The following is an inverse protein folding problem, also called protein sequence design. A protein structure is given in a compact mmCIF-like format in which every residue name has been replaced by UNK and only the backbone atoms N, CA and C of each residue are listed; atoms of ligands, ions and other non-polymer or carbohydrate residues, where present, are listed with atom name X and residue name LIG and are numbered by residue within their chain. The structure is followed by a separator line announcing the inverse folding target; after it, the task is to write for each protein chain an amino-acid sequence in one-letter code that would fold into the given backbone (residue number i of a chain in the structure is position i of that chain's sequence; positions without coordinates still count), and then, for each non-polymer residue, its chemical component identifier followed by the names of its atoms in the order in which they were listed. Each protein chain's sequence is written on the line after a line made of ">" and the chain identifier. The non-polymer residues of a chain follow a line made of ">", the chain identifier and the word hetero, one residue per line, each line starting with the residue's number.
data_IF_727812581739
#
_entry.id   IF_727812581739
#
_cell.length_a   1.000
_cell.length_b   1.000
_cell.length_c   1.000
_cell.angle_alpha   90.00
_cell.angle_beta   90.00
_cell.angle_gamma   90.00
#
_symmetry.space_group_name_H-M   'P 1'
#
loop_
_entity.id
_entity.type
_entity.pdbx_description
1 polymer ?
#
# COMPACT_ATOMS: atom_id res chain seq x y z
N UNK A 1 -6.90 19.08 26.88
CA UNK A 1 -7.30 18.34 25.79
C UNK A 1 -6.38 18.64 24.06
N UNK A 2 -6.06 17.40 23.76
CA UNK A 2 -5.06 17.22 22.70
C UNK A 2 -6.13 17.78 21.47
N UNK A 3 -5.66 18.41 20.58
CA UNK A 3 -6.85 18.57 19.28
C UNK A 3 -6.95 17.22 18.24
N UNK A 4 -8.27 16.97 17.71
CA UNK A 4 -7.88 15.84 16.91
C UNK A 4 -6.84 16.12 15.77
N UNK A 5 -6.88 14.86 15.18
CA UNK A 5 -5.64 14.65 13.71
C UNK A 5 -5.84 15.95 12.96
N UNK A 6 -4.94 16.15 12.68
CA UNK A 6 -4.83 16.91 11.23
C UNK A 6 -4.83 16.48 9.90
N UNK A 7 -3.70 15.49 10.51
CA UNK A 7 -3.09 14.21 9.17
C UNK A 7 -3.49 13.34 9.21
N UNK A 8 -4.55 12.61 7.70
CA UNK A 8 -4.47 10.98 8.71
C UNK A 8 -4.62 10.51 7.28
N UNK A 9 -4.38 9.10 7.40
CA UNK A 9 -3.94 8.17 6.06
C UNK A 9 -5.41 6.75 6.54
N UNK A 10 -5.80 6.90 5.07
CA UNK A 10 -7.28 5.76 4.80
C UNK A 10 -6.46 4.98 3.83
N UNK A 11 -6.43 3.80 4.38
CA UNK A 11 -5.72 2.52 3.28
C UNK A 11 -6.71 1.23 3.66
N UNK A 12 -6.64 0.63 2.35
CA UNK A 12 -7.16 -0.47 2.10
C UNK A 12 -6.36 -1.76 2.20
N UNK A 13 -6.71 -2.79 2.43
CA UNK A 13 -6.03 -3.78 2.35
C UNK A 13 -6.72 -5.39 2.51
N UNK A 14 -6.25 -6.41 2.65
CA UNK A 14 -6.75 -8.06 2.36
C UNK A 14 -6.76 -8.21 3.61
N UNK A 15 -7.36 -9.60 4.66
CA UNK A 15 -7.69 -10.23 5.69
C UNK A 15 -8.50 -11.84 4.88
N UNK A 16 -7.94 -12.49 4.26
CA UNK A 16 -7.76 -13.87 3.52
C UNK A 16 -8.63 -13.29 2.49
N UNK A 17 -10.00 -13.33 2.72
CA UNK A 17 -10.72 -12.75 1.54
C UNK A 17 -11.53 -11.87 1.70
N UNK A 18 -11.49 -11.25 2.74
CA UNK A 18 -12.70 -9.98 2.88
C UNK A 18 -11.45 -9.05 3.09
N UNK A 19 -12.32 -7.89 2.84
CA UNK A 19 -11.46 -6.12 2.76
C UNK A 19 -11.17 -5.82 3.79
N UNK A 20 -10.01 -4.72 4.49
CA UNK A 20 -10.53 -4.36 5.44
C UNK A 20 -10.02 -2.72 5.07
N UNK A 21 -10.20 -1.59 5.67
CA UNK A 21 -10.01 -0.37 5.80
C UNK A 21 -8.95 -0.06 7.20
N UNK A 22 -7.64 0.35 7.19
CA UNK A 22 -7.33 1.01 8.17
C UNK A 22 -6.78 2.55 7.83
N UNK A 23 -7.30 2.80 9.20
CA UNK A 23 -7.09 4.65 9.79
C UNK A 23 -5.99 4.85 10.68
N UNK A 24 -5.50 5.90 9.75
CA UNK A 24 -4.23 6.07 10.58
C UNK A 24 -4.48 7.70 10.93
N UNK A 25 -3.73 8.21 12.33
CA UNK A 25 -3.53 9.16 12.77
C UNK A 25 -1.82 9.90 12.27
N UNK A 26 -1.53 10.63 11.51
CA UNK A 26 -0.14 10.92 11.19
C UNK A 26 0.81 12.09 12.03
N UNK A 27 0.06 13.15 12.99
CA UNK A 27 0.60 13.78 13.40
C UNK A 27 1.19 13.93 14.02
N UNK A 28 1.92 12.42 15.00
CA UNK A 28 2.77 12.38 16.13
C UNK A 28 3.37 11.11 15.78
N UNK A 29 3.60 10.67 14.40
CA UNK A 29 3.72 9.38 14.18
C UNK A 29 2.74 8.50 13.81
N UNK A 30 3.16 7.52 12.96
CA UNK A 30 2.31 6.83 12.34
C UNK A 30 1.63 5.94 13.53
N UNK A 31 0.17 5.98 13.90
CA UNK A 31 -0.77 5.39 14.93
C UNK A 31 -2.21 4.96 14.39
N UNK A 32 -2.20 3.87 14.39
CA UNK A 32 -3.41 3.34 14.17
C UNK A 32 -4.76 3.80 14.94
N UNK A 33 -5.41 4.53 14.38
CA UNK A 33 -7.02 5.05 15.06
C UNK A 33 -7.85 4.26 14.61
N UNK A 34 -8.29 3.49 13.97
CA UNK A 34 -9.19 2.69 13.86
C UNK A 34 -8.83 1.30 12.94
N UNK A 35 -9.61 0.08 13.02
CA UNK A 35 -9.60 -0.97 11.56
C UNK A 35 -11.03 -1.56 11.32
N UNK A 36 -11.55 -1.14 10.09
CA UNK A 36 -13.03 -0.97 9.43
C UNK A 36 -13.21 -2.29 8.85
N UNK A 37 -13.75 -2.69 8.92
CA UNK A 37 -14.51 -4.26 8.25
C UNK A 37 -14.77 -3.88 6.79
N UNK A 38 -14.39 -4.56 5.79
CA UNK A 38 -14.33 -4.32 4.52
C UNK A 38 -14.04 -2.69 4.39
N UNK A 39 -14.44 -2.21 2.78
CA UNK A 39 -14.32 -0.93 2.37
C UNK A 39 -15.55 -0.41 2.13
N UNK A 40 -16.22 0.72 2.90
CA UNK A 40 -17.62 1.10 3.07
C UNK A 40 -17.53 2.28 3.75
N UNK A 41 -18.21 3.57 2.32
CA UNK A 41 -18.36 4.90 2.15
C UNK A 41 -18.47 5.29 3.38
N UNK A 42 -19.75 4.25 4.36
CA UNK A 42 -20.45 5.18 5.36
C UNK A 42 -19.67 4.91 6.79
N UNK A 43 -18.81 3.94 6.81
CA UNK A 43 -17.96 3.42 7.68
C UNK A 43 -17.17 4.68 7.75
N UNK A 44 -16.39 4.80 6.86
CA UNK A 44 -14.88 5.66 6.91
C UNK A 44 -15.71 6.92 6.73
N UNK A 45 -16.50 7.30 6.33
CA UNK A 45 -17.27 8.93 6.74
C UNK A 45 -17.89 8.57 8.19
N UNK A 46 -18.56 8.20 8.86
CA UNK A 46 -18.52 7.97 10.12
C UNK A 46 -17.39 8.20 11.53
N UNK A 47 -16.60 7.37 10.86
CA UNK A 47 -14.78 7.71 11.38
C UNK A 47 -14.51 9.35 11.27
N UNK A 48 -14.37 9.90 9.58
CA UNK A 48 -14.86 11.62 9.60
C UNK A 48 -15.33 12.51 10.68
N UNK A 49 -16.34 12.14 10.86
CA UNK A 49 -17.33 12.98 11.65
C UNK A 49 -16.88 12.76 12.74
N UNK A 50 -16.49 10.85 13.62
CA UNK A 50 -15.89 11.30 14.75
C UNK A 50 -14.57 12.13 15.18
N UNK A 51 -13.84 11.99 14.25
CA UNK A 51 -12.21 12.67 14.41
C UNK A 51 -12.95 15.00 13.92
N UNK A 52 -14.36 14.74 13.45
CA UNK A 52 -14.27 16.09 12.93
C UNK A 52 -13.78 16.60 11.36
N UNK A 53 -14.23 16.45 10.81
CA UNK A 53 -14.49 16.90 9.68
C UNK A 53 -13.63 18.34 9.19
N UNK A 54 -13.95 19.62 9.89
CA UNK A 54 -13.31 20.26 9.78
C UNK A 54 -11.65 20.46 10.27
N UNK A 55 -11.59 19.57 11.26
CA UNK A 55 -10.06 18.92 11.46
C UNK A 55 -9.04 18.31 11.10
N UNK A 56 -9.66 18.10 9.93
CA UNK A 56 -8.66 17.39 8.89
C UNK A 56 -8.06 18.25 7.98
N UNK A 57 -7.13 18.12 7.82
CA UNK A 57 -6.44 19.28 6.68
C UNK A 57 -5.54 18.08 5.16
N UNK A 58 -5.17 16.80 5.90
CA UNK A 58 -4.46 16.57 4.83
C UNK A 58 -4.69 14.93 5.04
N UNK A 59 -5.02 14.33 3.58
CA UNK A 59 -5.78 13.12 3.65
C UNK A 59 -4.86 12.15 2.73
N UNK A 60 -3.82 11.02 3.58
CA UNK A 60 -3.29 10.11 2.38
C UNK A 60 -4.50 9.63 2.34
N UNK A 61 -4.40 8.38 1.02
CA UNK A 61 -5.53 7.33 0.60
C UNK A 61 -4.55 6.19 -0.23
N UNK A 62 -4.40 4.91 -0.27
CA UNK A 62 -4.61 4.58 -2.02
C UNK A 62 -5.38 4.69 -3.09
N UNK A 63 -4.68 4.08 -3.89
CA UNK A 63 -6.19 4.12 -5.06
C UNK A 63 -7.68 3.63 -4.67
N UNK A 64 -8.11 3.01 -4.31
CA UNK A 64 -8.96 2.24 -3.89
C UNK A 64 -10.42 3.37 -3.80
N UNK A 65 -10.88 2.65 -5.20
CA UNK A 65 -12.09 3.70 -5.49
C UNK A 65 -12.94 4.43 -4.47
N UNK A 66 -13.71 3.72 -4.06
CA UNK A 66 -14.51 4.14 -2.75
C UNK A 66 -14.26 4.80 -1.68
N UNK A 67 -12.67 4.53 -1.21
CA UNK A 67 -11.84 5.68 -0.55
C UNK A 67 -11.79 7.01 -1.18
N UNK A 68 -11.21 6.98 -2.31
CA UNK A 68 -11.14 8.31 -3.04
C UNK A 68 -12.34 9.58 -3.17
N UNK A 69 -13.70 8.90 -3.60
CA UNK A 69 -14.51 9.33 -3.33
C UNK A 69 -15.49 9.41 -2.04
N UNK A 70 -15.24 8.61 -1.35
CA UNK A 70 -15.51 8.99 0.15
C UNK A 70 -14.89 10.66 0.54
N UNK A 71 -13.69 10.61 0.67
CA UNK A 71 -12.89 11.44 1.09
C UNK A 71 -13.22 13.15 -0.39
N UNK A 72 -13.36 12.47 -1.53
CA UNK A 72 -13.46 13.45 -1.88
C UNK A 72 -14.94 14.38 -1.70
N UNK A 73 -16.33 13.67 -1.05
CA UNK A 73 -17.34 13.61 -0.76
C UNK A 73 -17.38 14.38 0.58
N UNK A 74 -16.67 13.70 1.54
CA UNK A 74 -16.59 14.15 2.93
C UNK A 74 -15.95 15.07 3.24
N UNK A 75 -14.30 15.00 2.82
CA UNK A 75 -14.01 16.28 3.14
C UNK A 75 -13.13 17.15 1.62
N UNK A 76 -13.63 17.76 1.09
CA UNK A 76 -13.78 18.63 -0.14
C UNK A 76 -12.54 19.74 0.09
N UNK A 77 -12.42 20.09 1.24
CA UNK A 77 -11.32 21.01 1.40
C UNK A 77 -10.27 20.30 2.02
N UNK A 78 -9.55 19.33 2.21
CA UNK A 78 -8.38 18.47 2.61
C UNK A 78 -7.56 18.67 1.44
N UNK A 79 -6.19 18.53 1.76
CA UNK A 79 -5.60 18.17 0.74
C UNK A 79 -5.52 16.82 0.29
N UNK A 80 -5.63 16.15 -0.59
CA UNK A 80 -5.93 15.00 -0.88
C UNK A 80 -4.36 14.52 -1.70
N UNK A 81 -3.82 13.25 -1.26
CA UNK A 81 -2.12 12.82 -1.56
C UNK A 81 -2.24 11.42 -1.71
N UNK A 82 -2.01 10.65 -2.76
CA UNK A 82 -2.06 9.66 -2.98
C UNK A 82 -0.52 9.42 -3.10
N UNK A 83 0.34 8.60 -2.83
CA UNK A 83 1.54 8.24 -2.47
C UNK A 83 1.51 7.30 -3.77
N UNK A 84 2.77 7.70 -4.41
CA UNK A 84 2.99 7.32 -5.54
C UNK A 84 3.52 5.93 -5.50
N UNK A 85 3.72 4.61 -4.48
CA UNK A 85 3.99 3.71 -4.28
C UNK A 85 3.15 2.57 -4.25
N UNK A 86 2.09 3.02 -3.24
CA UNK A 86 0.44 2.53 -3.48
C UNK A 86 0.20 2.22 -5.36
N UNK A 87 0.08 3.33 -6.04
CA UNK A 87 -0.12 3.08 -7.37
C UNK A 87 1.50 1.98 -8.08
N UNK A 88 2.57 2.53 -7.44
CA UNK A 88 3.25 1.36 -8.03
C UNK A 88 3.12 -0.14 -7.65
N UNK A 89 2.64 -0.33 -6.71
CA UNK A 89 2.37 -1.75 -5.91
C UNK A 89 1.16 -2.06 -6.80
N UNK A 90 0.09 -1.22 -7.16
CA UNK A 90 -0.75 -1.96 -7.88
C UNK A 90 -0.12 -2.68 -9.88
N UNK A 91 0.81 -1.63 -9.98
CA UNK A 91 1.65 -2.23 -11.25
C UNK A 91 2.65 -3.69 -10.75
N UNK A 92 3.15 -3.68 -9.83
CA UNK A 92 3.76 -4.70 -9.11
C UNK A 92 3.14 -6.11 -9.44
N UNK A 93 1.18 -5.84 -8.82
CA UNK A 93 0.67 -6.77 -8.61
C UNK A 93 0.19 -7.40 -9.71
N UNK A 94 -0.11 -6.53 -11.12
CA UNK A 94 -0.45 -6.67 -12.03
C UNK A 94 1.05 -7.53 -13.19
N UNK A 95 1.74 -7.20 -12.60
CA UNK A 95 3.14 -7.56 -13.53
C UNK A 95 3.11 -9.08 -12.85
N UNK A 96 3.52 -9.67 -11.84
CA UNK A 96 3.28 -10.66 -10.28
C UNK A 96 2.09 -11.49 -11.16
N UNK A 97 1.25 -10.95 -10.91
CA UNK A 97 -0.36 -12.22 -12.03
C UNK A 97 0.46 -12.30 -13.34
N UNK A 98 0.92 -11.31 -14.67
CA UNK A 98 1.26 -11.91 -15.75
C UNK A 98 2.91 -12.38 -15.60
N UNK A 99 3.42 -12.13 -14.94
CA UNK A 99 4.73 -13.40 -15.22
C UNK A 99 4.90 -14.72 -14.35
N UNK A 100 3.91 -14.66 -13.48
CA UNK A 100 3.55 -16.17 -12.88
C UNK A 100 3.29 -16.90 -13.52
N UNK A 101 2.19 -16.52 -14.29
CA UNK A 101 1.26 -17.24 -15.64
C UNK A 101 2.46 -17.97 -16.72
N UNK A 102 3.74 -16.86 -17.05
CA UNK A 102 4.04 -17.29 -18.30
C UNK A 102 5.08 -17.89 -17.38
N UNK A 103 5.52 -17.70 -16.14
CA UNK A 103 6.95 -18.69 -15.52
C UNK A 103 6.47 -20.30 -15.13
N UNK A 104 5.39 -20.19 -14.56
CA UNK A 104 4.39 -20.99 -14.00
C UNK A 104 5.31 -22.42 -14.06
N UNK A 105 5.71 -22.96 -15.09
CA UNK A 105 6.19 -24.27 -15.97
C UNK A 105 8.16 -24.30 -16.35
N UNK A 106 8.25 -23.20 -15.51
CA UNK A 106 9.76 -22.96 -15.99
C UNK A 106 10.53 -23.99 -14.30
N UNK A 107 11.27 -24.96 -15.22
CA UNK A 107 12.51 -25.90 -14.21
C UNK A 107 13.03 -25.06 -13.55
N UNK A 108 13.61 -23.65 -13.83
CA UNK A 108 14.61 -22.87 -12.77
C UNK A 108 14.18 -22.65 -11.15
N UNK A 109 14.57 -23.10 -10.65
CA UNK A 109 14.24 -22.63 -8.83
C UNK A 109 14.37 -21.29 -8.79
N UNK A 110 13.70 -21.04 -7.61
CA UNK A 110 13.09 -19.64 -7.06
C UNK A 110 13.18 -18.69 -8.25
N UNK A 111 12.23 -19.40 -9.01
CA UNK A 111 12.00 -18.33 -10.27
C UNK A 111 10.95 -17.49 -10.26
N UNK A 112 9.91 -17.07 -9.12
CA UNK A 112 9.14 -16.32 -8.90
C UNK A 112 10.24 -15.02 -8.13
N UNK A 113 11.40 -15.83 -7.11
CA UNK A 113 12.31 -14.52 -6.92
C UNK A 113 13.11 -13.90 -7.85
N UNK A 114 13.91 -14.39 -8.59
CA UNK A 114 14.49 -13.96 -9.95
C UNK A 114 13.95 -13.07 -10.16
N UNK A 115 12.68 -13.48 -10.83
CA UNK A 115 11.50 -12.05 -11.96
C UNK A 115 11.09 -10.99 -10.90
N UNK A 116 10.85 -11.04 -9.50
CA UNK A 116 10.58 -9.80 -8.70
C UNK A 116 11.34 -9.69 -7.78
N UNK A 117 12.52 -10.24 -7.66
CA UNK A 117 13.58 -8.90 -7.20
C UNK A 117 14.16 -7.93 -7.67
N UNK A 118 14.21 -6.62 -6.99
CA UNK A 118 15.36 -5.70 -7.20
C UNK A 118 16.45 -6.12 -8.17
N UNK A 119 17.05 -5.39 -8.89
CA UNK A 119 18.63 -5.91 -9.73
C UNK A 119 19.37 -6.12 -9.00
N UNK A 120 19.31 -5.05 -7.46
CA UNK A 120 20.78 -5.38 -6.93
C UNK A 120 20.50 -6.59 -5.98
N UNK A 121 19.86 -7.52 -5.94
CA UNK A 121 19.90 -8.67 -5.01
C UNK A 121 19.74 -9.75 -5.63
N UNK A 122 19.40 -9.74 -6.97
CA UNK A 122 20.00 -10.64 -8.15
C UNK A 122 21.28 -11.09 -9.05
N UNK A 123 22.37 -9.92 -8.51
CA UNK A 123 23.40 -9.80 -9.28
C UNK A 123 24.08 -11.28 -8.81
N UNK A 124 24.19 -11.91 -7.88
CA UNK A 124 25.30 -13.79 -8.16
C UNK A 124 24.33 -14.31 -8.66
N UNK A 125 23.02 -14.29 -9.00
CA UNK A 125 21.89 -15.38 -10.11
C UNK A 125 21.35 -14.60 -11.37
N UNK A 126 22.48 -13.33 -11.98
CA UNK A 126 21.97 -12.82 -13.25
C UNK A 126 22.10 -13.74 -14.02
N UNK A 127 22.52 -14.84 -14.29
CA UNK A 127 23.02 -15.88 -14.69
C UNK A 127 21.36 -17.01 -15.29
N UNK A 128 21.03 -16.84 -14.27
CA UNK A 128 19.87 -18.01 -13.73
C UNK A 128 18.39 -16.70 -14.27
N UNK A 129 18.43 -15.86 -14.18
CA UNK A 129 17.44 -14.67 -14.44
C UNK A 129 17.74 -14.47 -16.12
N UNK A 130 18.61 -14.42 -16.48
CA UNK A 130 18.84 -14.78 -18.29
C UNK A 130 18.56 -15.81 -18.82
N UNK A 131 18.61 -17.13 -18.19
CA UNK A 131 18.19 -18.16 -18.61
C UNK A 131 16.49 -18.32 -18.55
N UNK A 132 16.20 -17.68 -17.69
CA UNK A 132 14.73 -17.79 -17.43
C UNK A 132 13.89 -17.16 -18.64
N UNK A 133 14.31 -15.58 -18.73
CA UNK A 133 13.83 -14.88 -19.67
C UNK A 133 14.14 -15.14 -20.98
N UNK A 134 15.36 -15.85 -21.42
CA UNK A 134 15.51 -16.61 -22.55
C UNK A 134 14.04 -17.69 -22.87
N UNK A 135 13.94 -18.26 -21.82
CA UNK A 135 12.86 -19.55 -22.00
C UNK A 135 11.67 -19.08 -21.79
N UNK A 136 11.43 -17.76 -21.90
CA UNK A 136 10.10 -17.20 -21.97
C UNK A 136 10.26 -15.61 -22.22
N UNK A 137 10.41 -15.51 -23.63
CA UNK A 137 10.34 -14.30 -24.12
C UNK A 137 9.71 -12.90 -23.85
N UNK A 138 8.15 -13.50 -23.60
CA UNK A 138 7.16 -12.33 -23.31
C UNK A 138 7.45 -11.90 -22.17
N UNK A 139 7.84 -12.70 -20.67
CA UNK A 139 8.30 -11.29 -20.01
C UNK A 139 9.61 -10.76 -20.34
N UNK A 140 10.49 -10.58 -21.05
CA UNK A 140 11.55 -9.99 -20.92
C UNK A 140 11.39 -8.52 -20.71
N UNK A 141 10.59 -8.16 -21.83
CA UNK A 141 10.00 -6.49 -22.27
C UNK A 141 9.48 -5.88 -20.52
N UNK A 142 8.41 -6.64 -20.41
CA UNK A 142 7.91 -6.41 -19.04
C UNK A 142 8.83 -6.42 -18.27
N UNK A 143 9.29 -6.91 -17.62
CA UNK A 143 10.59 -7.36 -16.65
C UNK A 143 11.23 -6.06 -16.66
N UNK A 144 12.00 -5.91 -18.33
CA UNK A 144 12.76 -4.23 -18.35
C UNK A 144 11.78 -3.19 -18.24
N UNK A 145 10.67 -2.65 -18.33
CA UNK A 145 9.60 -1.90 -18.19
C UNK A 145 9.27 -1.77 -16.55
N UNK A 146 9.42 -3.05 -15.88
CA UNK A 146 8.73 -3.06 -14.41
C UNK A 146 10.30 -2.17 -13.45
N UNK A 147 11.24 -2.90 -14.08
CA UNK A 147 12.19 -2.37 -13.72
C UNK A 147 12.97 -0.35 -13.91
N UNK A 148 12.30 -0.11 -15.17
CA UNK A 148 12.06 1.45 -15.14
C UNK A 148 11.50 2.04 -14.73
N UNK A 149 10.38 1.19 -14.41
CA UNK A 149 9.30 1.78 -12.98
C UNK A 149 10.10 1.98 -11.86
N UNK A 150 10.48 0.67 -11.63
CA UNK A 150 11.43 1.02 -9.81
C UNK A 150 12.31 1.99 -10.02
N UNK A 151 12.92 2.12 -11.17
CA UNK A 151 14.04 3.39 -11.17
C UNK A 151 13.73 4.71 -10.97
N UNK A 152 12.53 4.86 -11.76
CA UNK A 152 12.05 6.50 -11.51
C UNK A 152 11.39 6.06 -10.38
N UNK A 153 10.77 5.54 -9.91
CA UNK A 153 10.26 5.81 -8.12
C UNK A 153 11.04 5.79 -6.73
N UNK A 154 12.92 5.62 -7.47
CA UNK A 154 13.55 4.79 -6.32
C UNK A 154 13.94 6.12 -5.39
N UNK A 155 14.11 5.56 -4.04
CA UNK A 155 14.50 6.53 -3.13
C UNK A 155 15.68 7.17 -3.34
N UNK A 156 16.30 7.07 -4.13
CA UNK A 156 17.52 7.68 -4.49
C UNK A 156 17.08 8.65 -5.44
N UNK A 157 16.33 8.92 -5.83
CA UNK A 157 15.95 10.28 -6.87
C UNK A 157 15.28 11.27 -5.80
N UNK A 158 15.87 12.39 -5.82
CA UNK A 158 15.31 12.92 -4.98
C UNK A 158 13.76 13.43 -4.86
N UNK A 159 13.76 13.51 -6.31
CA UNK A 159 12.10 13.78 -6.85
C UNK A 159 11.38 13.33 -8.04
N UNK A 160 10.73 12.31 -8.53
CA UNK A 160 9.87 11.92 -9.74
C UNK A 160 8.82 13.01 -9.58
N UNK A 161 9.08 12.99 -11.27
CA UNK A 161 7.63 13.86 -11.62
C UNK A 161 6.58 13.12 -11.96
N UNK A 162 5.47 13.65 -11.98
CA UNK A 162 4.20 12.56 -13.00
C UNK A 162 4.43 12.55 -14.30
N UNK A 163 4.52 13.24 -14.80
CA UNK A 163 5.11 12.85 -16.57
C UNK A 163 5.76 12.11 -16.85
N UNK A 164 6.97 11.51 -15.99
CA UNK A 164 7.84 10.35 -16.32
C UNK A 164 6.91 9.32 -15.91
N UNK A 165 5.92 9.15 -15.02
CA UNK A 165 4.97 7.88 -14.84
C UNK A 165 4.15 7.92 -16.26
N UNK A 166 3.37 9.07 -17.01
CA UNK A 166 2.35 8.94 -18.03
C UNK A 166 3.54 8.59 -19.00
N UNK A 167 4.45 8.79 -19.26
CA UNK A 167 5.53 8.78 -20.43
C UNK A 167 6.23 7.09 -20.37
N UNK A 168 6.29 6.88 -18.72
CA UNK A 168 6.76 5.21 -18.84
C UNK A 168 5.35 4.21 -19.86
N UNK A 169 4.20 4.65 -18.80
CA UNK A 169 3.03 3.81 -19.28
C UNK A 169 2.63 3.64 -20.60
N UNK A 170 3.30 5.34 -21.58
CA UNK A 170 2.98 5.48 -22.79
C UNK A 170 4.04 4.48 -23.45
N UNK A 171 5.13 4.01 -23.21
CA UNK A 171 6.01 3.59 -23.98
C UNK A 171 6.53 1.89 -23.16
N UNK A 172 5.30 1.36 -22.63
CA UNK A 172 5.40 -0.22 -21.90
C UNK A 172 5.01 -0.81 -23.09
N UNK A 173 5.55 -2.10 -23.10
CA UNK A 173 5.45 -2.93 -23.97
C UNK A 173 3.92 -3.59 -24.24
N UNK A 174 3.48 -3.52 -25.38
CA UNK A 174 1.97 -3.36 -25.80
C UNK A 174 1.18 -5.11 -25.06
N UNK A 175 1.84 -5.93 -24.52
CA UNK A 175 1.61 -6.86 -24.20
C UNK A 175 1.14 -7.06 -22.67
N UNK A 176 2.24 -6.20 -22.41
CA UNK A 176 2.18 -5.83 -20.82
C UNK A 176 1.19 -4.69 -20.36
N UNK A 177 1.33 -3.54 -21.85
CA UNK A 177 0.08 -2.80 -21.29
C UNK A 177 -1.26 -2.98 -21.50
N UNK A 178 -1.84 -4.36 -21.88
CA UNK A 178 -2.84 -4.38 -21.69
C UNK A 178 -3.16 -4.85 -20.79
N UNK A 179 -2.75 -5.49 -20.11
CA UNK A 179 -2.52 -5.89 -18.72
C UNK A 179 -2.81 -4.82 -17.26
N UNK A 180 -1.87 -4.16 -17.75
CA UNK A 180 -1.65 -3.10 -16.99
C UNK A 180 -3.05 -1.83 -17.13
N UNK A 181 -3.98 -2.37 -18.24
CA UNK A 181 -5.11 -1.08 -18.84
C UNK A 181 -6.07 -0.51 -17.50
N UNK A 182 -6.39 -1.45 -16.37
CA UNK A 182 -7.13 -0.85 -15.19
C UNK A 182 -5.93 -0.06 -14.44
N UNK A 183 -4.73 -0.78 -14.08
CA UNK A 183 -3.95 0.27 -13.50
C UNK A 183 -3.63 1.62 -13.98
N UNK A 184 -3.46 1.85 -15.20
CA UNK A 184 -3.03 2.78 -16.38
C UNK A 184 -4.47 3.90 -16.01
N UNK A 185 -5.40 3.52 -15.82
CA UNK A 185 -6.77 3.89 -15.66
C UNK A 185 -6.61 4.70 -14.12
N UNK A 186 -6.51 4.09 -13.42
CA UNK A 186 -6.13 4.30 -12.11
C UNK A 186 -5.06 5.75 -12.09
N UNK A 187 -3.99 5.29 -12.59
CA UNK A 187 -2.59 6.65 -12.82
C UNK A 187 -3.51 8.14 -13.33
N UNK A 188 -4.54 7.73 -14.37
CA UNK A 188 -4.99 9.13 -15.14
C UNK A 188 -5.99 9.45 -14.48
N UNK A 189 -6.87 8.91 -14.12
CA UNK A 189 -7.97 8.91 -12.80
C UNK A 189 -7.50 10.20 -11.83
N UNK A 190 -6.02 9.05 -11.10
CA UNK A 190 -6.40 10.18 -9.74
C UNK A 190 -4.94 10.92 -10.04
N UNK A 191 -4.72 11.43 -10.99
CA UNK A 191 -3.69 12.53 -11.58
C UNK A 191 -3.71 13.49 -10.36
N UNK A 192 -4.61 14.07 -9.81
CA UNK A 192 -4.54 15.37 -9.15
C UNK A 192 -4.03 15.05 -7.59
N UNK A 193 -4.40 13.94 -7.33
CA UNK A 193 -3.67 12.93 -6.22
C UNK A 193 -2.60 12.42 -6.08
N UNK A 194 -2.29 11.90 -7.16
CA UNK A 194 -0.72 11.07 -7.21
C UNK A 194 0.35 12.34 -7.31
N UNK A 195 0.17 13.37 -8.38
CA UNK A 195 1.04 14.45 -8.32
C UNK A 195 0.63 15.74 -7.30
N UNK A 196 0.00 15.57 -6.36
CA UNK A 196 0.28 16.05 -4.54
C UNK A 196 1.08 15.50 -4.06
N UNK A 197 1.28 14.09 -4.22
CA UNK A 197 2.50 13.34 -3.81
C UNK A 197 4.02 14.37 -3.98
N UNK A 198 4.42 14.18 -5.12
CA UNK A 198 5.15 15.09 -5.66
C UNK A 198 6.02 16.54 -5.21
N UNK A 199 4.52 17.55 -4.94
CA UNK A 199 4.60 18.69 -4.38
C UNK A 199 4.64 18.69 -2.99
N UNK A 200 3.96 17.96 -2.54
CA UNK A 200 3.75 17.67 -0.47
C UNK A 200 4.74 16.31 -0.25
N UNK A 201 5.85 15.82 -0.56
CA UNK A 201 6.17 14.55 -0.48
C UNK A 201 6.48 14.93 1.54
N UNK A 202 6.93 16.31 1.67
CA UNK A 202 7.06 16.13 3.23
C UNK A 202 6.03 16.11 4.66
N UNK A 203 4.47 15.49 3.50
CA UNK A 203 3.58 15.53 4.11
C UNK A 203 3.45 13.41 4.07
N UNK A 204 4.02 12.64 3.54
CA UNK A 204 3.93 11.55 3.76
C UNK A 204 5.21 10.56 4.06
N UNK A 205 4.80 10.35 5.17
CA UNK A 205 6.03 9.45 5.97
C UNK A 205 6.53 8.42 5.43
N UNK A 206 8.21 8.89 5.33
CA UNK A 206 9.08 7.96 4.70
C UNK A 206 8.68 6.22 4.89
N UNK A 207 8.39 5.92 6.23
CA UNK A 207 7.91 4.31 6.59
C UNK A 207 6.80 4.00 6.00
N UNK A 208 5.39 5.31 5.78
CA UNK A 208 4.72 4.41 5.47
C UNK A 208 4.23 3.56 5.17
N UNK A 209 4.07 3.08 3.53
CA UNK A 209 4.05 2.21 2.59
C UNK A 209 5.11 0.97 3.14
N UNK A 210 5.84 0.50 3.81
CA UNK A 210 6.58 -0.13 4.20
C UNK A 210 5.95 -1.10 5.66
N UNK A 211 5.39 -0.14 6.68
CA UNK A 211 4.79 -0.57 7.63
C UNK A 211 3.58 -0.68 7.26
N UNK A 212 2.70 -0.41 6.26
CA UNK A 212 1.19 -0.39 6.48
C UNK A 212 1.41 -2.18 5.42
N UNK A 213 2.90 -2.67 4.40
CA UNK A 213 2.32 -3.29 3.57
C UNK A 213 3.03 -4.45 5.15
N UNK A 214 3.52 -4.47 6.07
CA UNK A 214 3.93 -4.96 6.77
C UNK A 214 2.83 -5.67 7.55
N UNK A 215 2.03 -4.88 7.85
CA UNK A 215 0.60 -5.36 8.59
C UNK A 215 -0.12 -6.11 7.74
N UNK A 216 -0.13 -5.74 6.22
CA UNK A 216 -1.14 -6.59 5.67
C UNK A 216 -0.38 -7.76 5.21
N UNK A 217 0.96 -8.12 4.86
CA UNK A 217 1.39 -9.45 5.37
C UNK A 217 0.70 -10.10 6.24
N UNK A 218 1.10 -9.79 7.79
CA UNK A 218 0.95 -10.03 9.33
C UNK A 218 -0.77 -10.63 9.04
N UNK A 219 -1.65 -9.83 8.51
CA UNK A 219 -2.92 -9.80 8.52
C UNK A 219 -3.57 -10.47 7.46
N UNK A 220 -2.66 -11.01 6.32
CA UNK A 220 -3.35 -12.16 5.39
C UNK A 220 -2.57 -13.93 6.31
N UNK A 221 -1.64 -13.89 6.84
CA UNK A 221 -1.58 -15.14 7.47
C UNK A 221 -2.21 -15.50 8.67
N UNK A 222 -3.21 -14.68 8.83
CA UNK A 222 -4.35 -14.72 10.22
C UNK A 222 -5.67 -15.24 9.84
N UNK A 223 -5.20 -16.65 9.48
CA UNK A 223 -6.91 -17.25 9.18
C UNK A 223 -7.62 -17.64 9.96
N UNK A 224 -7.52 -17.17 11.19
CA UNK A 224 -8.39 -17.70 12.40
C UNK A 224 -9.57 -16.88 13.20
N UNK A 225 -9.40 -15.44 12.80
CA UNK A 225 -9.63 -14.75 13.65
C UNK A 225 -11.11 -13.92 13.04
N UNK A 226 -12.44 -13.42 13.63
CA UNK A 226 -13.26 -12.45 13.28
C UNK A 226 -12.44 -11.01 12.98
N UNK A 227 -13.26 -10.09 12.55
CA UNK A 227 -12.42 -8.78 12.39
C UNK A 227 -12.72 -7.87 13.28
N UNK A 228 -13.77 -8.35 14.25
CA UNK A 228 -13.94 -7.59 15.91
C UNK A 228 -12.87 -8.28 16.65
N UNK A 229 -12.31 -9.54 16.76
CA UNK A 229 -10.96 -10.18 17.05
C UNK A 229 -10.28 -9.45 16.78
N UNK A 230 -9.56 -9.17 15.54
CA UNK A 230 -8.42 -8.98 15.00
C UNK A 230 -8.47 -6.87 15.64
N UNK A 231 -9.89 -6.45 15.18
CA UNK A 231 -9.70 -4.95 15.85
C UNK A 231 -9.23 -4.85 17.27
N UNK A 232 -10.19 -5.71 17.76
CA UNK A 232 -9.52 -5.35 19.40
C UNK A 232 -8.30 -6.12 19.77
N UNK A 233 -7.65 -7.11 19.17
CA UNK A 233 -6.32 -7.37 19.22
C UNK A 233 -5.29 -6.05 18.85
N UNK A 234 -5.19 -5.54 17.67
CA UNK A 234 -4.66 -4.93 17.06
C UNK A 234 -4.46 -3.41 18.18
N UNK A 235 -5.78 -3.03 18.12
CA UNK A 235 -6.27 -1.73 19.49
C UNK A 235 -5.77 -2.07 20.64
N UNK A 236 -5.96 -2.58 21.14
CA UNK A 236 -5.75 -3.24 22.65
C UNK A 236 -4.91 -3.88 23.29
N UNK A 237 -3.88 -4.57 22.18
CA UNK A 237 -2.68 -5.61 22.40
C UNK A 237 -1.95 -5.15 22.61
N UNK A 238 -1.13 -3.93 23.20
CA UNK A 238 -0.46 -3.33 23.83
C UNK A 238 -0.96 -3.25 25.07
N UNK A 239 -0.78 -3.16 26.41
CA UNK A 239 -0.60 -2.69 27.89
C UNK A 239 -1.54 -1.28 27.86
N UNK A 240 -2.62 -0.65 26.97
CA UNK A 240 -2.89 0.35 27.28
C UNK A 240 -4.04 0.43 28.05
N UNK A 241 -3.62 1.22 29.04
CA UNK A 241 -5.32 1.57 29.99
C UNK A 241 -6.46 2.11 28.80
N UNK A 242 -7.78 1.99 29.46
CA UNK A 242 -8.85 1.87 28.84
C UNK A 242 -8.75 3.57 28.87
N UNK A 243 -8.47 4.39 29.85
CA UNK A 243 -8.29 5.80 29.62
C UNK A 243 -7.39 5.83 28.57
N UNK A 244 -6.21 5.87 27.88
CA UNK A 244 -5.39 6.22 26.42
C UNK A 244 -6.57 5.65 25.38
N UNK A 245 -7.37 5.11 25.14
CA UNK A 245 -8.02 5.10 24.10
C UNK A 245 -9.60 6.27 23.91
N UNK A 246 -9.70 7.04 25.35
CA UNK A 246 -10.27 7.98 25.03
C UNK A 246 -9.60 9.51 24.36
N UNK A 247 -8.37 9.47 24.63
CA UNK A 247 -7.55 10.37 24.20
C UNK A 247 -7.25 9.91 22.52
N UNK A 248 -7.70 10.19 21.50
CA UNK A 248 -7.99 10.28 20.20
C UNK A 248 -6.10 9.84 19.64
N UNK A 249 -5.34 9.21 19.90
CA UNK A 249 -4.16 9.31 19.58
C UNK A 249 -4.10 8.28 18.25
N UNK A 250 -4.71 6.88 18.81
CA UNK A 250 -4.57 5.63 18.14
C UNK A 250 -3.35 4.93 18.40
N UNK A 251 -3.29 3.61 18.47
CA UNK A 251 -1.64 2.84 18.76
C UNK A 251 -0.77 3.23 17.76
N UNK A 252 0.54 3.67 18.45
CA UNK A 252 1.54 3.34 17.75
C UNK A 252 1.87 1.44 16.91
N UNK A 253 1.73 2.10 15.37
CA UNK A 253 1.88 1.26 14.39
C UNK A 253 2.91 0.16 15.09
N UNK A 254 4.37 0.43 15.41
CA UNK A 254 5.19 -0.45 15.83
C UNK A 254 4.62 -1.29 16.67
N UNK A 255 3.86 -0.51 17.51
CA UNK A 255 3.48 -1.64 18.67
C UNK A 255 2.70 -2.47 18.51
N UNK A 256 1.43 -2.29 17.35
CA UNK A 256 0.15 -3.27 16.62
C UNK A 256 1.18 -4.23 15.70
N UNK A 257 2.27 -4.31 15.14
CA UNK A 257 2.95 -5.15 14.45
C UNK A 257 3.61 -5.90 15.68
N UNK A 258 4.42 -5.41 16.32
CA UNK A 258 5.16 -6.24 17.43
C UNK A 258 3.73 -7.42 18.12
N UNK A 259 2.66 -6.49 18.29
CA UNK A 259 1.75 -7.76 18.88
C UNK A 259 1.10 -8.37 17.73
N UNK A 260 1.00 -8.41 17.00
CA UNK A 260 0.87 -8.99 15.86
C UNK A 260 1.63 -10.50 15.82
N UNK A 261 3.53 -9.88 15.34
CA UNK A 261 4.13 -11.13 15.68
C UNK A 261 4.43 -12.36 16.77
N UNK A 262 4.24 -11.20 18.06
CA UNK A 262 3.90 -12.20 18.81
C UNK A 262 2.90 -13.84 18.68
N UNK A 263 2.04 -12.47 18.54
CA UNK A 263 0.43 -13.82 18.04
C UNK A 263 0.51 -14.91 16.86
N UNK A 264 1.85 -14.31 15.83
CA UNK A 264 2.37 -15.17 14.50
C UNK A 264 3.04 -16.27 14.96
N UNK A 265 4.09 -15.94 16.34
CA UNK A 265 5.33 -16.92 16.98
C UNK A 265 4.78 -18.04 17.59
N UNK A 266 3.34 -17.40 18.06
CA UNK A 266 2.77 -18.70 19.20
C UNK A 266 2.02 -20.09 18.85
N UNK A 267 1.97 -19.35 17.08
CA UNK A 267 1.05 -20.94 16.23
C UNK A 267 2.11 -21.47 16.04
N UNK A 268 3.42 -21.40 16.19
CA UNK A 268 4.50 -22.12 15.23
C UNK A 268 4.78 -23.21 16.18
N UNK A 269 4.66 -23.94 17.27
CA UNK A 269 4.90 -24.78 18.49
C UNK A 269 3.75 -26.16 18.19
#
# INVERSE_FOLDING_TARGET
>A
MQSPPASIAVLSGWLDRDRYTLILNLDHGIRIFDILYGVQAADIAAVFEKIGVASIKTVLSDCTPTIVETIKDCLPGALHIIPGEYWLKLVEEDFSEFAHDAIRWSPIPDKDWLIFAPPAEIVYRSYDLDRLLDSKPIVRQPHSDMNALRAIMSPQEEMWVYEELVEWAENTDSVFKECLSATITQLELHRPEIEAHTQHREMVPERLCALTSRIESMLSDMRTFSAEVLRARVLYSSNINKTDLQNWHGVPIEDSIAALDALNGGNKQ
#
